data_IF_998844976729
#
_entry.id   IF_998844976729
#
_cell.length_a   1.000
_cell.length_b   1.000
_cell.length_c   1.000
_cell.angle_alpha   90.00
_cell.angle_beta   90.00
_cell.angle_gamma   90.00
#
_symmetry.space_group_name_H-M   'P 1'
#
loop_
_entity.id
_entity.type
_entity.pdbx_description
1 polymer ?
#
# COMPACT_ATOMS: atom_id res chain seq x y z
N UNK A 1 -1.96 4.29 14.82
CA UNK A 1 -1.06 4.05 13.38
C UNK A 1 -2.08 5.50 12.51
N UNK A 2 -1.52 5.76 11.63
CA UNK A 2 -2.13 6.53 10.46
C UNK A 2 -3.52 5.87 9.63
N UNK A 3 -4.14 6.76 9.77
CA UNK A 3 -5.39 6.17 9.02
C UNK A 3 -4.78 6.29 7.54
N UNK A 4 -6.04 6.07 6.60
CA UNK A 4 -5.84 6.17 5.11
C UNK A 4 -6.01 6.99 4.61
N UNK A 5 -7.08 8.09 5.36
CA UNK A 5 -7.70 9.44 5.28
C UNK A 5 -6.40 10.43 5.34
N UNK A 6 -5.39 10.14 6.33
CA UNK A 6 -3.87 10.61 6.70
C UNK A 6 -2.92 10.45 5.68
N UNK A 7 -2.89 9.60 5.19
CA UNK A 7 -2.09 9.38 3.97
C UNK A 7 -2.61 9.74 2.47
N UNK A 8 -3.41 9.68 2.15
CA UNK A 8 -3.99 10.34 0.88
C UNK A 8 -3.83 12.13 1.27
N UNK A 9 -4.34 12.97 2.49
CA UNK A 9 -4.04 14.39 3.05
C UNK A 9 -2.14 14.62 2.46
N UNK A 10 -1.53 13.20 2.65
CA UNK A 10 -0.20 13.59 2.20
C UNK A 10 0.58 13.43 1.28
N UNK A 11 -0.85 12.77 0.31
CA UNK A 11 -0.49 12.43 -1.68
C UNK A 11 -1.10 13.34 -2.07
N UNK A 12 -2.20 14.05 -1.96
CA UNK A 12 -2.84 15.02 -1.67
C UNK A 12 -1.92 16.59 -1.56
N UNK A 13 -1.51 16.57 -0.65
CA UNK A 13 0.11 17.62 -0.33
C UNK A 13 1.29 17.52 -1.51
N UNK A 14 1.77 16.40 -2.03
CA UNK A 14 2.84 15.91 -2.27
C UNK A 14 2.91 15.23 -3.70
N UNK A 15 2.00 14.92 -4.28
CA UNK A 15 2.15 14.06 -5.60
C UNK A 15 2.84 14.89 -6.58
N UNK A 16 2.99 16.52 -6.53
CA UNK A 16 3.57 17.42 -7.66
C UNK A 16 5.01 17.21 -7.39
N UNK A 17 5.58 17.58 -6.34
CA UNK A 17 7.18 17.32 -6.13
C UNK A 17 7.93 15.89 -6.21
N UNK A 18 6.81 14.84 -6.42
CA UNK A 18 7.21 13.42 -6.21
C UNK A 18 7.12 12.98 -7.56
N UNK A 19 6.28 13.62 -8.72
CA UNK A 19 6.11 12.69 -9.73
C UNK A 19 7.49 12.68 -10.69
N UNK A 20 8.52 13.46 -10.47
CA UNK A 20 9.53 13.77 -10.70
C UNK A 20 10.51 12.57 -10.48
N UNK A 21 10.14 11.76 -9.00
CA UNK A 21 10.80 10.91 -8.98
C UNK A 21 10.49 9.62 -9.39
N UNK A 22 9.00 9.55 -10.02
CA UNK A 22 8.05 8.30 -10.17
C UNK A 22 7.92 8.73 -11.92
N UNK A 23 8.84 7.72 -12.49
CA UNK A 23 9.17 7.56 -14.14
C UNK A 23 7.69 7.59 -14.98
N UNK A 24 6.94 6.75 -14.49
CA UNK A 24 5.60 5.55 -14.92
C UNK A 24 4.70 6.57 -14.88
N UNK A 25 5.07 7.91 -14.11
CA UNK A 25 3.66 9.11 -14.07
C UNK A 25 3.65 9.61 -15.68
N UNK A 26 2.29 10.10 -15.74
CA UNK A 26 2.06 11.25 -16.89
C UNK A 26 0.79 11.84 -16.87
N UNK A 27 0.00 11.50 -16.01
CA UNK A 27 -1.03 12.52 -15.56
C UNK A 27 -1.03 11.96 -13.90
N UNK A 28 -0.54 12.24 -12.99
CA UNK A 28 -0.66 12.10 -11.65
C UNK A 28 -1.71 12.68 -11.20
N UNK A 29 -1.97 13.77 -11.51
CA UNK A 29 -3.76 14.45 -11.00
C UNK A 29 -4.92 13.69 -11.15
N UNK A 30 -4.44 13.37 -12.08
CA UNK A 30 -6.02 12.20 -12.46
C UNK A 30 -5.95 10.95 -11.70
N UNK A 31 -4.60 10.62 -11.96
CA UNK A 31 -4.61 9.27 -10.91
C UNK A 31 -4.53 9.50 -9.40
N UNK A 32 -4.51 10.44 -8.80
CA UNK A 32 -4.70 11.05 -7.36
C UNK A 32 -5.65 10.93 -7.21
N UNK A 33 -7.01 11.42 -8.13
CA UNK A 33 -8.65 11.88 -8.19
C UNK A 33 -9.18 10.74 -8.26
N UNK A 34 -8.48 9.34 -9.06
CA UNK A 34 -9.11 8.07 -8.83
C UNK A 34 -9.23 7.54 -7.37
N UNK A 35 -8.27 7.45 -6.45
CA UNK A 35 -7.81 6.84 -5.14
C UNK A 35 -9.26 7.41 -4.20
N UNK A 36 -9.60 6.85 -3.65
CA UNK A 36 -11.28 6.44 -2.80
C UNK A 36 -10.93 7.19 -1.09
N UNK A 37 -12.10 8.19 -1.31
CA UNK A 37 -11.57 9.61 -0.03
C UNK A 37 -12.46 8.20 1.50
N UNK A 38 -12.46 6.96 1.02
CA UNK A 38 -12.35 6.29 2.39
C UNK A 38 -11.63 4.88 1.80
N UNK A 39 -11.90 3.85 2.78
CA UNK A 39 -11.26 2.62 2.41
C UNK A 39 -11.69 1.25 1.61
N UNK A 40 -10.92 1.36 0.67
CA UNK A 40 -12.45 0.57 -0.40
C UNK A 40 -13.02 -0.45 0.14
N UNK A 41 -13.94 -0.82 -0.47
CA UNK A 41 -14.64 -1.86 0.04
C UNK A 41 -14.59 -3.18 -0.41
N UNK A 42 -13.04 -3.53 -1.69
CA UNK A 42 -13.04 -4.35 -2.14
C UNK A 42 -11.01 -4.08 -2.55
N UNK A 43 -10.40 -5.28 -2.85
CA UNK A 43 -9.16 -4.54 -3.22
C UNK A 43 -9.15 -3.98 -4.74
N UNK A 44 -8.57 -3.00 -4.15
CA UNK A 44 -8.27 -1.53 -5.45
C UNK A 44 -6.63 -2.11 -5.63
N UNK A 45 -6.54 -2.20 -6.86
CA UNK A 45 -5.08 -2.27 -8.07
C UNK A 45 -5.13 -0.56 -8.10
N UNK A 46 -3.52 -0.60 -7.75
CA UNK A 46 -3.10 0.65 -8.38
C UNK A 46 -2.47 0.63 -9.01
N UNK A 47 -2.46 1.50 -10.09
CA UNK A 47 -1.19 2.29 -11.01
C UNK A 47 0.02 1.97 -10.53
N UNK A 48 1.10 1.85 -11.64
CA UNK A 48 2.62 1.94 -11.19
C UNK A 48 2.96 3.18 -11.04
N UNK A 49 2.23 4.23 -11.25
CA UNK A 49 2.37 5.82 -11.07
C UNK A 49 1.91 5.81 -9.22
N UNK A 50 0.51 5.51 -9.11
CA UNK A 50 0.38 5.55 -8.04
C UNK A 50 1.22 4.53 -6.72
N UNK A 51 1.30 3.11 -6.89
CA UNK A 51 1.86 2.83 -6.42
C UNK A 51 3.75 3.23 -5.55
N UNK A 52 4.01 4.20 -6.98
CA UNK A 52 5.35 4.95 -6.42
C UNK A 52 5.08 5.77 -6.01
N UNK A 53 4.07 6.52 -5.75
CA UNK A 53 3.99 7.81 -5.28
C UNK A 53 3.86 7.51 -3.63
N UNK A 54 2.61 6.76 -3.28
CA UNK A 54 2.26 6.28 -2.12
C UNK A 54 3.63 5.41 -1.56
N UNK A 55 4.20 4.89 -2.13
CA UNK A 55 5.73 4.20 -1.66
C UNK A 55 6.32 5.49 -1.25
N UNK A 56 7.11 6.43 -1.86
CA UNK A 56 7.68 7.67 -1.49
C UNK A 56 6.56 8.61 -0.17
N UNK A 57 5.60 8.18 -0.53
CA UNK A 57 4.73 8.99 0.95
C UNK A 57 4.58 8.28 1.93
N UNK A 58 4.43 7.01 2.35
CA UNK A 58 4.68 6.44 2.91
C UNK A 58 5.75 6.18 3.88
N UNK A 59 6.92 6.42 3.21
CA UNK A 59 8.48 5.84 3.72
C UNK A 59 8.64 7.84 4.99
N UNK A 60 7.88 8.92 4.66
CA UNK A 60 7.63 10.16 4.73
C UNK A 60 6.73 10.31 6.31
N UNK A 61 6.00 8.85 6.70
CA UNK A 61 5.40 8.99 7.53
C UNK A 61 5.87 7.97 9.00
N UNK A 62 6.20 8.67 9.52
CA UNK A 62 6.97 7.70 11.00
C UNK A 62 5.83 6.95 11.63
N UNK A 63 6.39 5.73 12.41
CA UNK A 63 5.24 4.82 12.83
C UNK A 63 4.32 4.11 12.11
N UNK A 64 4.36 4.16 10.63
CA UNK A 64 4.00 3.36 9.62
C UNK A 64 4.74 1.68 9.97
N UNK A 65 3.76 0.36 10.36
CA UNK A 65 4.74 -0.57 10.31
C UNK A 65 4.54 -1.03 8.99
N UNK A 66 6.46 -2.06 9.00
CA UNK A 66 6.20 -1.64 7.13
C UNK A 66 6.90 -3.74 7.60
N UNK A 67 6.57 -4.36 6.98
CA UNK A 67 7.13 -5.62 6.50
C UNK A 67 7.18 -5.62 4.99
N UNK A 68 8.49 -6.87 5.03
CA UNK A 68 9.18 -7.57 3.92
C UNK A 68 8.54 -8.38 3.30
N UNK A 69 7.66 -8.76 2.52
CA UNK A 69 7.28 -10.26 1.90
C UNK A 69 8.58 -10.71 0.78
N UNK A 70 8.92 -12.20 0.78
CA UNK A 70 9.65 -12.10 0.03
C UNK A 70 8.95 -13.52 -0.88
N UNK A 71 9.29 -13.27 -2.08
CA UNK A 71 8.86 -14.56 -3.17
C UNK A 71 10.26 -15.43 -3.60
N UNK A 72 10.18 -16.14 -4.49
CA UNK A 72 11.59 -16.62 -5.16
C UNK A 72 11.66 -15.53 -6.54
N UNK A 73 10.45 -14.75 -6.58
CA UNK A 73 10.78 -14.11 -7.69
C UNK A 73 10.54 -12.37 -7.50
N UNK A 74 9.79 -12.34 -6.49
CA UNK A 74 9.30 -10.90 -6.11
C UNK A 74 9.47 -11.01 -4.83
N UNK A 75 9.53 -8.78 -4.46
CA UNK A 75 9.95 -8.84 -2.91
C UNK A 75 9.03 -7.88 -3.01
N UNK A 76 7.79 -7.81 -1.81
CA UNK A 76 7.24 -7.02 -1.89
C UNK A 76 6.74 -5.98 -0.32
N UNK A 77 6.24 -4.67 0.08
CA UNK A 77 5.98 -4.61 1.22
C UNK A 77 5.11 -4.26 1.41
N UNK A 78 4.86 -4.85 2.35
CA UNK A 78 3.42 -4.65 3.47
C UNK A 78 3.54 -3.53 4.37
N UNK A 79 2.18 -2.47 4.32
CA UNK A 79 1.96 -1.20 5.39
C UNK A 79 0.86 -1.35 5.84
N UNK A 80 1.21 -1.33 7.11
CA UNK A 80 -0.50 -1.64 8.03
C UNK A 80 -0.58 -0.58 8.39
N UNK A 81 -1.93 0.04 8.16
CA UNK A 81 -2.48 1.59 8.08
C UNK A 81 -3.64 0.94 9.70
N UNK A 82 -4.31 1.40 10.26
CA UNK A 82 -5.22 1.81 11.34
C UNK A 82 -7.02 0.95 10.70
N UNK A 83 -6.77 1.38 9.05
CA UNK A 83 -8.03 1.06 8.27
C UNK A 83 -7.54 0.13 7.20
N UNK A 84 -6.51 0.43 6.69
CA UNK A 84 -6.26 -0.46 5.74
C UNK A 84 -4.88 -1.09 5.66
N UNK A 85 -4.58 -2.11 4.47
CA UNK A 85 -2.83 -2.89 4.26
C UNK A 85 -3.18 -2.20 2.95
N UNK A 86 -1.57 -2.27 3.25
CA UNK A 86 -1.35 -1.52 1.53
C UNK A 86 0.16 -2.40 1.53
N UNK A 87 -0.19 -2.80 -0.23
CA UNK A 87 0.96 -3.60 -0.36
C UNK A 87 1.72 -3.13 -1.68
N UNK A 88 2.66 -2.89 -1.61
CA UNK A 88 3.78 -2.10 -2.35
C UNK A 88 4.79 -3.28 -3.39
N UNK A 89 4.60 -3.73 -4.38
CA UNK A 89 5.80 -4.58 -5.61
C UNK A 89 6.12 -3.30 -6.10
N UNK A 90 7.20 -3.69 -6.94
CA UNK A 90 7.88 -3.15 -7.89
C UNK A 90 7.33 -2.47 -9.08
N UNK A 91 6.26 -3.27 -9.65
CA UNK A 91 5.71 -2.67 -10.85
C UNK A 91 3.97 -2.32 -10.45
N UNK A 92 3.08 -2.98 -9.43
CA UNK A 92 2.15 -2.73 -9.00
C UNK A 92 1.93 -2.34 -7.19
N UNK A 93 0.84 -1.98 -7.06
CA UNK A 93 0.31 -2.34 -5.55
C UNK A 93 -0.73 -2.38 -5.11
N UNK A 94 -1.33 -2.58 -3.92
CA UNK A 94 -2.92 -2.81 -3.55
C UNK A 94 -2.96 -2.05 -2.55
N UNK A 95 -4.38 -1.23 -1.97
CA UNK A 95 -5.03 -1.43 -0.72
C UNK A 95 -6.38 -2.03 -0.53
N UNK A 96 -6.53 -2.87 0.39
CA UNK A 96 -7.31 -3.19 1.00
C UNK A 96 -7.84 -2.95 2.07
N UNK A 97 -8.87 -2.73 2.87
CA UNK A 97 -9.86 -2.25 3.78
C UNK A 97 -9.02 -3.14 4.87
N UNK A 98 -8.49 -3.34 6.18
CA UNK A 98 -7.96 -3.89 7.14
C UNK A 98 -8.96 -5.21 7.50
N UNK A 99 -10.30 -5.13 7.54
CA UNK A 99 -11.05 -6.65 7.33
C UNK A 99 -11.08 -7.54 6.52
N UNK A 100 -10.32 -7.24 5.63
CA UNK A 100 -9.98 -8.21 4.41
C UNK A 100 -8.88 -8.79 4.27
N UNK A 101 -7.99 -8.16 5.49
CA UNK A 101 -6.47 -8.62 5.23
C UNK A 101 -6.33 -10.06 4.86
N UNK A 102 -7.41 -10.75 5.83
CA UNK A 102 -6.49 -12.32 5.32
C UNK A 102 -6.92 -12.78 3.90
N UNK A 103 -7.90 -12.14 3.55
CA UNK A 103 -8.23 -12.62 2.04
C UNK A 103 -6.55 -12.32 1.37
N UNK A 104 -6.42 -10.75 1.48
CA UNK A 104 -4.80 -10.66 0.77
C UNK A 104 -3.85 -11.50 1.34
N UNK A 105 -3.46 -12.08 2.44
CA UNK A 105 -2.37 -12.54 2.81
C UNK A 105 -2.45 -14.12 2.51
N UNK A 106 -3.86 -14.54 2.22
CA UNK A 106 -4.16 -15.75 1.51
C UNK A 106 -3.95 -15.88 0.21
N UNK A 107 -4.08 -14.67 -0.98
CA UNK A 107 -3.76 -14.16 -1.57
C UNK A 107 -1.84 -14.48 -2.21
N UNK A 108 -1.69 -13.95 -1.22
CA UNK A 108 -0.11 -13.68 -1.06
C UNK A 108 0.72 -14.49 -1.34
N UNK A 109 0.48 -15.52 -0.41
CA UNK A 109 0.40 -16.89 0.43
C UNK A 109 0.22 -17.97 -1.10
N UNK A 110 -0.50 -18.29 -2.08
CA UNK A 110 -1.20 -18.52 -2.74
C UNK A 110 0.31 -18.40 -4.11
N UNK A 111 0.69 -17.15 -4.35
CA UNK A 111 1.50 -17.02 -5.29
C UNK A 111 2.89 -16.97 -4.45
N UNK A 112 3.21 -17.41 -3.76
CA UNK A 112 4.62 -18.37 -2.82
C UNK A 112 4.74 -17.42 -2.01
N UNK A 113 4.74 -16.01 -1.67
CA UNK A 113 4.94 -15.66 -0.35
C UNK A 113 4.75 -16.51 0.95
N UNK A 114 5.68 -15.84 1.72
CA UNK A 114 5.69 -16.31 3.23
C UNK A 114 5.06 -15.12 4.04
N UNK A 115 3.53 -15.34 4.49
CA UNK A 115 2.82 -14.45 5.21
C UNK A 115 2.96 -14.23 6.54
N UNK A 116 3.52 -15.49 6.97
CA UNK A 116 3.97 -16.04 8.75
C UNK A 116 3.61 -15.13 9.47
N UNK A 117 4.69 -14.02 9.14
CA UNK A 117 5.35 -13.04 10.18
C UNK A 117 4.23 -11.75 9.96
N UNK A 118 3.66 -11.83 8.73
CA UNK A 118 2.34 -10.92 8.91
C UNK A 118 1.03 -11.06 9.56
N UNK A 119 1.29 -12.26 9.32
CA UNK A 119 -0.02 -12.61 9.90
C UNK A 119 -0.02 -12.91 11.80
N UNK A 120 1.11 -13.25 11.80
CA UNK A 120 1.56 -13.35 13.38
C UNK A 120 1.40 -11.96 13.81
N UNK A 121 1.99 -10.60 13.46
CA UNK A 121 2.27 -9.60 13.97
C UNK A 121 0.53 -8.96 13.49
N UNK A 122 -0.06 -9.21 12.95
CA UNK A 122 -2.00 -8.16 12.66
C UNK A 122 -2.31 -9.05 13.95
N UNK A 123 -1.96 -10.17 14.29
CA UNK A 123 -3.27 -10.83 15.07
C UNK A 123 -2.58 -10.33 16.92
N UNK A 124 -1.28 -9.90 16.87
CA UNK A 124 -0.85 -9.62 18.12
C UNK A 124 -1.13 -8.02 18.58
N UNK A 125 -2.03 -7.86 17.56
CA UNK A 125 -2.72 -6.10 17.11
C UNK A 125 -3.99 -5.92 17.86
N UNK A 126 -4.66 -7.26 17.54
CA UNK A 126 -6.13 -7.06 18.09
C UNK A 126 -6.47 -7.22 19.31
#
# INVERSE_FOLDING_TARGET
MPTWNEVLGKVVATYRDLEVECPQCRDTEHEVAKLPQKPPSEILILSSCITCILSQVLETIPNVPRMYLSSPLEEVAIYVLDDVVIEIGTESGSVIDRRYVDELLELLESMGFDVRNVKEWINRQK
#
